data_IF_479751085837
#
_entry.id   IF_479751085837
#
_cell.length_a   1.000
_cell.length_b   1.000
_cell.length_c   1.000
_cell.angle_alpha   90.00
_cell.angle_beta   90.00
_cell.angle_gamma   90.00
#
_symmetry.space_group_name_H-M   'P 1'
#
loop_
_entity.id
_entity.type
_entity.pdbx_description
1 polymer ?
#
# COMPACT_ATOMS: atom_id res chain seq x y z
N UNK A 1 16.97 22.34 21.23
CA UNK A 1 16.55 21.48 20.15
C UNK A 1 15.79 20.87 20.89
N UNK A 2 14.50 20.71 20.46
CA UNK A 2 13.83 19.66 21.18
C UNK A 2 13.89 18.42 20.13
N UNK A 3 14.00 16.83 20.93
CA UNK A 3 14.20 15.60 20.42
C UNK A 3 12.87 15.43 20.11
N UNK A 4 12.05 15.51 18.59
CA UNK A 4 10.91 15.05 18.42
C UNK A 4 10.71 13.77 19.33
N UNK A 5 9.24 13.31 19.31
CA UNK A 5 8.78 11.80 20.08
C UNK A 5 9.07 10.73 19.63
N UNK A 6 9.37 9.64 20.07
CA UNK A 6 10.31 8.80 19.25
C UNK A 6 8.51 8.13 18.57
N UNK A 7 8.49 7.51 17.02
CA UNK A 7 7.33 7.33 16.77
C UNK A 7 6.34 6.06 17.74
N UNK A 8 5.44 6.83 17.40
CA UNK A 8 3.89 5.23 18.24
C UNK A 8 4.51 3.90 18.13
N UNK A 9 4.44 2.77 18.50
CA UNK A 9 4.73 1.42 18.41
C UNK A 9 4.00 0.74 16.95
N UNK A 10 3.27 1.41 16.44
CA UNK A 10 2.25 0.94 15.48
C UNK A 10 2.96 1.12 13.80
N UNK A 11 3.55 2.56 14.54
CA UNK A 11 4.11 2.95 12.91
C UNK A 11 5.88 2.18 12.88
N UNK A 12 6.58 1.84 13.44
CA UNK A 12 7.18 1.12 13.85
C UNK A 12 6.84 -0.51 12.69
N UNK A 13 5.92 -1.24 13.47
CA UNK A 13 5.61 -2.36 12.70
C UNK A 13 5.14 -2.30 11.37
N UNK A 14 4.53 -1.54 11.40
CA UNK A 14 3.94 -1.06 9.71
C UNK A 14 5.23 -0.57 8.77
N UNK A 15 6.24 0.08 9.45
CA UNK A 15 7.50 0.20 8.52
C UNK A 15 8.13 -1.10 8.49
N UNK A 16 8.33 -1.94 9.13
CA UNK A 16 8.83 -3.11 9.18
C UNK A 16 8.02 -4.20 8.09
N UNK A 17 6.50 -4.15 8.47
CA UNK A 17 5.72 -5.14 6.98
C UNK A 17 6.06 -4.83 6.09
N UNK A 18 6.33 -3.36 5.71
CA UNK A 18 6.31 -2.63 4.59
C UNK A 18 7.82 -2.94 4.07
N UNK A 19 9.03 -2.82 4.62
CA UNK A 19 10.14 -3.41 4.47
C UNK A 19 10.25 -5.13 4.12
N UNK A 20 9.14 -5.60 4.51
CA UNK A 20 9.40 -7.03 4.44
C UNK A 20 8.41 -7.43 3.38
N UNK A 21 7.73 -6.83 2.91
CA UNK A 21 6.73 -6.52 1.88
C UNK A 21 7.62 -6.48 0.89
N UNK A 22 8.48 -5.52 0.38
CA UNK A 22 9.49 -5.05 -0.29
C UNK A 22 10.56 -6.03 -0.07
N UNK A 23 11.15 -6.62 -0.47
CA UNK A 23 12.33 -7.61 0.07
C UNK A 23 11.74 -8.71 -0.64
N UNK A 24 10.37 -9.11 -0.88
CA UNK A 24 9.56 -10.35 -1.19
C UNK A 24 9.40 -10.87 -2.45
N UNK A 25 8.36 -11.26 -3.06
CA UNK A 25 8.10 -11.50 -3.96
C UNK A 25 6.99 -10.56 -4.45
N UNK A 26 6.49 -9.93 -3.52
CA UNK A 26 5.21 -9.13 -3.13
C UNK A 26 5.89 -7.72 -4.43
N UNK A 27 5.50 -7.95 -5.57
CA UNK A 27 6.11 -6.89 -6.65
C UNK A 27 4.89 -6.30 -7.64
N UNK A 28 4.80 -5.54 -8.77
CA UNK A 28 4.20 -5.37 -9.66
C UNK A 28 4.27 -6.48 -10.72
N UNK A 29 5.39 -7.18 -11.22
CA UNK A 29 5.20 -7.83 -12.43
C UNK A 29 5.08 -9.76 -11.41
N UNK A 30 5.06 -10.26 -10.13
CA UNK A 30 4.40 -10.89 -9.58
C UNK A 30 2.74 -10.76 -9.47
N UNK A 31 2.39 -10.06 -9.25
CA UNK A 31 0.92 -9.48 -8.83
C UNK A 31 0.47 -9.54 -10.26
N UNK A 32 1.21 -9.37 -11.04
CA UNK A 32 0.42 -9.09 -12.57
C UNK A 32 0.01 -10.81 -13.11
N UNK A 33 1.07 -11.29 -12.87
CA UNK A 33 1.89 -13.05 -13.47
C UNK A 33 0.31 -13.52 -12.54
N UNK A 34 0.28 -13.16 -10.99
CA UNK A 34 -0.75 -14.37 -10.27
C UNK A 34 -2.43 -13.77 -10.55
N UNK A 35 -2.26 -12.58 -11.52
CA UNK A 35 -3.78 -12.35 -11.44
C UNK A 35 -3.99 -12.64 -13.26
N UNK A 36 -3.06 -12.84 -13.99
CA UNK A 36 -3.09 -12.91 -15.21
C UNK A 36 -3.28 -12.06 -15.97
N UNK A 37 -3.15 -10.81 -15.46
CA UNK A 37 -2.81 -9.62 -16.59
C UNK A 37 -1.47 -9.01 -17.00
N UNK A 38 -1.29 -8.25 -18.24
CA UNK A 38 -0.16 -8.42 -18.88
C UNK A 38 0.76 -7.48 -18.15
N UNK A 39 0.54 -6.44 -17.32
CA UNK A 39 1.28 -5.52 -16.41
C UNK A 39 0.48 -5.16 -15.50
N UNK A 40 0.72 -4.93 -14.21
CA UNK A 40 0.72 -4.12 -13.42
C UNK A 40 0.71 -2.69 -13.04
N UNK A 41 0.02 -2.14 -14.16
CA UNK A 41 -0.07 -1.30 -14.64
C UNK A 41 -1.33 -0.29 -15.00
N UNK A 42 -1.25 1.56 -15.36
CA UNK A 42 -2.60 2.09 -15.09
C UNK A 42 -3.83 1.19 -15.86
N UNK A 43 -3.75 0.41 -17.52
CA UNK A 43 -4.64 -0.44 -17.66
C UNK A 43 -5.17 -1.46 -17.00
N UNK A 44 -4.37 -1.88 -16.39
CA UNK A 44 -4.24 -3.17 -15.65
C UNK A 44 -4.99 -2.43 -13.83
N UNK A 45 -4.82 -1.51 -13.52
CA UNK A 45 -5.66 -0.50 -12.40
C UNK A 45 -7.00 -0.02 -12.70
N UNK A 46 -7.26 0.04 -13.71
CA UNK A 46 -8.47 0.95 -14.50
C UNK A 46 -9.73 -0.53 -14.93
N UNK A 47 -8.77 -2.09 -15.06
CA UNK A 47 -9.35 -3.27 -15.08
C UNK A 47 -10.38 -3.63 -14.20
N UNK A 48 -10.91 -5.10 -13.65
CA UNK A 48 -11.84 -5.63 -13.21
C UNK A 48 -10.70 -6.51 -12.42
N UNK A 49 -9.73 -6.17 -12.53
CA UNK A 49 -8.83 -7.33 -11.92
C UNK A 49 -8.29 -8.01 -10.20
N UNK A 50 -9.75 -7.08 -9.58
CA UNK A 50 -10.06 -7.50 -8.41
C UNK A 50 -11.33 -8.96 -8.35
N UNK A 51 -11.83 -8.88 -9.91
CA UNK A 51 -12.93 -10.34 -10.45
C UNK A 51 -11.80 -11.34 -10.40
N UNK A 52 -10.67 -11.10 -11.07
CA UNK A 52 -9.68 -12.17 -11.53
C UNK A 52 -9.08 -13.34 -10.56
N UNK A 53 -9.14 -14.73 -10.65
CA UNK A 53 -8.65 -15.64 -10.00
C UNK A 53 -6.93 -14.93 -9.49
N UNK A 54 -6.64 -15.08 -8.22
CA UNK A 54 -5.25 -15.55 -7.82
C UNK A 54 -4.98 -17.10 -7.97
N UNK A 55 -4.05 -16.66 -9.35
CA UNK A 55 -2.74 -18.27 -9.28
C UNK A 55 -2.01 -18.23 -8.75
N UNK A 56 -1.67 -17.70 -7.93
CA UNK A 56 -0.04 -17.74 -6.96
C UNK A 56 -0.54 -18.73 -5.65
N UNK A 57 0.40 -19.71 -5.37
CA UNK A 57 0.40 -20.37 -3.87
C UNK A 57 1.14 -19.64 -3.36
N UNK A 58 1.26 -20.49 -1.85
CA UNK A 58 1.85 -20.22 -0.96
C UNK A 58 1.87 -19.06 -0.58
N UNK A 59 3.01 -18.47 0.05
CA UNK A 59 2.85 -16.62 0.96
C UNK A 59 2.42 -15.87 -0.10
N UNK A 60 3.28 -15.79 -0.93
CA UNK A 60 2.67 -14.92 -2.28
C UNK A 60 1.04 -14.57 -2.52
N UNK A 61 1.06 -16.05 -2.59
CA UNK A 61 -0.82 -16.51 -2.91
C UNK A 61 -1.75 -15.95 -1.75
N UNK A 62 -1.14 -15.82 -0.34
CA UNK A 62 -2.00 -15.24 0.30
C UNK A 62 -1.47 -13.68 0.98
N UNK A 63 -0.78 -13.36 0.37
CA UNK A 63 -0.57 -12.09 0.75
C UNK A 63 -1.30 -10.90 -0.95
N UNK A 64 -1.60 -12.19 -2.04
CA UNK A 64 -2.19 -10.71 -3.10
C UNK A 64 -3.39 -11.13 -2.54
N UNK A 65 -3.87 -12.24 -2.17
CA UNK A 65 -5.60 -12.56 -1.73
C UNK A 65 -5.48 -11.06 -0.81
N UNK A 66 -5.24 -11.41 0.44
CA UNK A 66 -5.56 -10.38 1.74
C UNK A 66 -5.15 -8.82 1.22
N UNK A 67 -3.98 -8.76 0.32
CA UNK A 67 -3.39 -7.27 0.33
C UNK A 67 -3.73 -6.76 -0.71
N UNK A 68 -4.18 -7.57 -1.84
CA UNK A 68 -4.84 -7.15 -3.49
C UNK A 68 -6.10 -7.16 -3.78
N UNK A 69 -6.62 -8.20 -3.10
CA UNK A 69 -7.81 -8.49 -3.86
C UNK A 69 -9.09 -8.38 -2.36
N UNK A 70 -8.71 -7.79 -1.44
CA UNK A 70 -9.52 -8.29 -0.18
C UNK A 70 -10.41 -9.53 0.39
N UNK A 71 -9.24 -10.33 0.11
CA UNK A 71 -10.53 -11.40 0.22
C UNK A 71 -9.65 -11.72 2.07
N UNK A 72 -10.12 -13.21 1.64
CA UNK A 72 -10.14 -14.01 3.60
C UNK A 72 -8.88 -15.08 2.72
N UNK A 73 -8.21 -15.36 3.81
CA UNK A 73 -7.16 -16.67 3.60
C UNK A 73 -7.24 -17.64 5.53
N UNK A 74 -6.86 -18.87 5.41
CA UNK A 74 -6.71 -19.78 6.61
C UNK A 74 -5.48 -18.74 7.25
N UNK A 75 -6.25 -19.03 8.43
CA UNK A 75 -5.21 -18.15 9.66
C UNK A 75 -3.35 -18.70 9.46
N UNK A 76 -3.41 -19.86 9.45
CA UNK A 76 -2.32 -20.95 8.94
C UNK A 76 -1.71 -19.77 7.65
N UNK A 77 -2.78 -20.31 6.88
CA UNK A 77 -1.74 -19.29 5.65
C UNK A 77 -1.34 -17.95 5.92
N UNK A 78 -2.15 -17.29 6.54
CA UNK A 78 -1.64 -15.57 6.99
C UNK A 78 -0.22 -15.81 8.17
N UNK A 79 -0.30 -16.45 8.64
CA UNK A 79 1.25 -16.54 9.40
C UNK A 79 2.22 -17.12 8.60
N UNK A 80 2.10 -18.12 7.71
CA UNK A 80 2.83 -18.53 6.85
C UNK A 80 3.32 -17.62 6.09
N UNK A 81 2.31 -16.42 5.80
CA UNK A 81 3.03 -15.46 4.66
C UNK A 81 3.38 -13.83 5.44
N UNK A 82 2.91 -14.09 6.42
CA UNK A 82 3.48 -12.44 7.41
C UNK A 82 3.90 -13.33 8.65
N UNK A 83 4.88 -11.69 8.95
CA UNK A 83 5.44 -11.68 10.75
C UNK A 83 4.19 -11.10 11.74
N UNK A 84 4.37 -11.23 12.37
CA UNK A 84 3.36 -11.19 13.59
C UNK A 84 3.02 -9.77 13.65
N UNK A 85 3.91 -8.99 13.40
CA UNK A 85 4.19 -7.33 13.45
C UNK A 85 3.01 -6.59 12.36
N UNK A 86 2.19 -7.91 11.18
CA UNK A 86 1.30 -7.43 10.54
C UNK A 86 -0.11 -7.31 11.33
N UNK A 87 -0.53 -7.89 12.26
CA UNK A 87 -1.38 -8.22 13.38
C UNK A 87 -1.17 -6.82 14.62
N UNK A 88 0.26 -6.75 15.00
CA UNK A 88 0.21 -5.73 15.78
C UNK A 88 0.16 -4.24 15.24
N UNK A 89 0.33 -3.97 13.70
CA UNK A 89 0.37 -2.61 13.20
C UNK A 89 -1.29 -2.91 12.67
N UNK A 90 -2.52 -3.86 13.03
CA UNK A 90 -3.53 -3.46 12.55
C UNK A 90 -3.51 -3.70 10.89
N UNK A 91 -2.88 -4.09 10.45
CA UNK A 91 -3.10 -4.39 8.86
C UNK A 91 -3.72 -5.65 8.51
N UNK A 92 -3.65 -7.07 9.66
CA UNK A 92 -4.33 -8.07 9.63
C UNK A 92 -5.06 -8.24 10.50
N UNK A 93 -6.39 -8.71 10.24
CA UNK A 93 -6.72 -9.03 11.66
C UNK A 93 -7.61 -10.62 11.73
N UNK A 94 -7.81 -11.54 12.76
CA UNK A 94 -8.22 -12.93 12.64
C UNK A 94 -9.29 -12.77 13.32
N UNK A 95 -9.75 -13.02 12.42
CA UNK A 95 -11.78 -13.87 12.64
C UNK A 95 -12.14 -15.28 12.23
N UNK A 96 -13.48 -15.59 12.79
CA UNK A 96 -13.84 -16.86 12.90
C UNK A 96 -13.41 -17.39 12.04
N UNK A 97 -13.88 -16.76 10.47
CA UNK A 97 -13.48 -18.14 9.43
C UNK A 97 -12.06 -17.34 8.54
N UNK A 98 -11.50 -17.08 9.32
CA UNK A 98 -9.46 -16.70 8.77
C UNK A 98 -9.15 -15.67 8.87
N UNK A 99 -8.10 -15.37 8.30
CA UNK A 99 -7.19 -14.03 8.38
C UNK A 99 -7.91 -13.07 7.36
N UNK A 100 -8.78 -11.64 7.52
CA UNK A 100 -8.54 -10.63 6.81
C UNK A 100 -7.89 -9.42 6.50
N UNK A 101 -7.56 -8.86 5.69
CA UNK A 101 -7.04 -7.35 5.52
C UNK A 101 -7.73 -5.86 5.84
N UNK A 102 -7.26 -5.15 6.91
CA UNK A 102 -8.11 -3.91 7.11
C UNK A 102 -7.94 -2.89 5.90
N UNK A 103 -7.47 -3.37 5.09
CA UNK A 103 -7.30 -2.11 3.72
C UNK A 103 -6.44 -2.94 2.29
N UNK A 104 -6.72 -2.75 1.42
CA UNK A 104 -5.83 -2.92 0.26
C UNK A 104 -4.55 -2.55 0.51
N UNK A 105 -3.42 -3.19 0.40
CA UNK A 105 -2.12 -2.39 0.30
C UNK A 105 -1.90 -2.88 -1.05
N UNK A 106 -1.14 -2.28 -2.25
CA UNK A 106 -1.12 -2.40 -3.67
C UNK A 106 0.38 -2.05 -3.92
N UNK A 107 1.36 -3.03 -4.57
CA UNK A 107 2.62 -2.24 -4.82
C UNK A 107 2.34 -1.39 -6.16
N UNK A 108 2.76 0.07 -6.52
CA UNK A 108 2.35 0.61 -7.17
C UNK A 108 4.23 0.84 -7.60
N UNK A 109 4.89 0.03 -8.95
CA UNK A 109 6.15 0.15 -8.78
C UNK A 109 6.82 -0.37 -7.87
N UNK A 110 8.04 0.34 -7.14
CA UNK A 110 8.99 0.05 -5.69
C UNK A 110 7.79 0.34 -4.68
N UNK A 111 7.07 1.64 -4.99
CA UNK A 111 6.12 1.98 -3.44
C UNK A 111 5.08 1.02 -3.35
N UNK A 112 4.67 1.19 -2.15
CA UNK A 112 3.46 0.23 -1.50
C UNK A 112 2.33 1.17 -1.35
N UNK A 113 1.15 1.10 -1.78
CA UNK A 113 0.38 2.28 -1.27
C UNK A 113 -1.02 1.83 -0.48
N UNK A 114 -2.02 2.33 0.06
CA UNK A 114 -3.02 1.79 1.33
C UNK A 114 -4.36 2.55 0.63
N UNK A 115 -5.69 1.87 1.05
CA UNK A 115 -6.77 2.22 0.54
C UNK A 115 -7.56 0.89 1.31
N UNK A 116 -8.35 1.53 1.64
CA UNK A 116 -10.00 1.11 2.57
C UNK A 116 -11.29 0.40 1.74
N UNK A 117 -10.98 0.81 0.14
CA UNK A 117 -11.74 0.21 -0.60
C UNK A 117 -11.30 -0.65 -1.70
N UNK A 118 -12.09 -1.97 -1.00
CA UNK A 118 -11.70 -3.20 -1.95
C UNK A 118 -12.82 -2.82 -3.11
N UNK A 119 -14.11 -2.17 -3.36
CA UNK A 119 -14.99 -1.75 -4.70
C UNK A 119 -14.67 -0.64 -5.12
N UNK A 120 -14.91 -0.51 -6.69
CA UNK A 120 -14.40 0.22 -7.41
C UNK A 120 -15.87 1.68 -7.49
N UNK A 121 -16.73 0.94 -7.14
CA UNK A 121 -18.01 1.63 -6.89
C UNK A 121 -18.24 3.04 -6.52
N UNK A 122 -17.93 4.11 -7.52
CA UNK A 122 -17.84 5.43 -6.51
C UNK A 122 -19.09 6.14 -6.52
N UNK A 123 -20.21 5.51 -6.13
CA UNK A 123 -21.68 5.60 -5.34
C UNK A 123 -21.92 5.42 -4.17
N UNK A 124 -21.88 6.10 -3.42
CA UNK A 124 -22.35 6.59 -2.25
C UNK A 124 -21.67 5.92 -0.92
N UNK A 125 -20.59 5.16 -1.08
CA UNK A 125 -19.49 5.33 0.26
C UNK A 125 -18.65 6.36 0.34
N UNK A 126 -18.01 6.46 1.72
CA UNK A 126 -16.93 7.36 1.85
C UNK A 126 -15.46 6.07 2.06
N UNK A 127 -14.35 6.83 1.39
CA UNK A 127 -13.35 5.73 2.29
C UNK A 127 -12.20 6.33 1.05
N UNK A 128 -10.76 5.92 1.07
CA UNK A 128 -9.65 6.11 0.33
C UNK A 128 -9.59 5.96 -1.04
N UNK A 129 -9.76 6.25 -2.08
CA UNK A 129 -9.67 5.71 -3.36
C UNK A 129 -8.67 4.86 -3.83
N UNK A 130 -8.76 4.10 -5.21
CA UNK A 130 -7.17 3.07 -5.49
C UNK A 130 -7.20 3.88 -6.33
N UNK A 131 -5.65 3.94 -6.08
CA UNK A 131 -4.85 4.35 -7.13
C UNK A 131 -5.29 3.65 -8.82
N UNK A 132 -4.99 4.92 -9.84
CA UNK A 132 -5.65 4.52 -11.07
C UNK A 132 -4.51 5.20 -12.16
N UNK A 133 -5.08 4.85 -13.30
CA UNK A 133 -4.11 5.57 -14.42
C UNK A 133 -3.87 7.40 -14.04
N UNK A 134 -4.76 7.80 -13.69
CA UNK A 134 -4.27 9.24 -13.12
C UNK A 134 -3.20 9.70 -12.63
N UNK A 135 -3.71 8.70 -11.22
CA UNK A 135 -2.09 8.39 -10.42
C UNK A 135 -0.85 8.24 -10.85
N UNK A 136 -0.76 7.11 -11.68
CA UNK A 136 0.12 6.94 -12.31
C UNK A 136 0.47 7.49 -13.49
N UNK A 137 0.11 8.93 -14.10
CA UNK A 137 0.17 9.86 -14.64
C UNK A 137 1.01 10.91 -13.42
N UNK A 138 0.46 11.16 -12.69
CA UNK A 138 1.05 11.92 -11.93
C UNK A 138 2.03 11.97 -10.92
N UNK A 139 2.48 10.73 -10.78
CA UNK A 139 3.69 10.50 -10.33
C UNK A 139 4.69 10.09 -11.09
N UNK A 140 4.69 9.93 -12.73
CA UNK A 140 5.56 10.06 -13.70
C UNK A 140 6.03 11.88 -13.68
N UNK A 141 4.86 12.39 -13.79
CA UNK A 141 5.44 13.95 -13.49
C UNK A 141 6.00 14.60 -12.66
N UNK A 142 6.17 13.86 -11.52
CA UNK A 142 6.99 14.59 -10.26
C UNK A 142 8.56 14.47 -10.54
N UNK A 143 8.97 15.76 -10.14
CA UNK A 143 10.26 15.67 -9.86
C UNK A 143 11.46 14.52 -9.75
N UNK A 144 12.41 13.88 -10.79
CA UNK A 144 13.25 13.58 -10.37
C UNK A 144 14.31 13.65 -9.78
N UNK A 145 14.44 14.68 -9.10
CA UNK A 145 15.79 15.23 -8.70
C UNK A 145 15.11 15.91 -7.43
N UNK A 146 16.70 16.16 -6.36
CA UNK A 146 15.74 16.48 -4.81
C UNK A 146 15.52 17.72 -4.73
N UNK A 147 14.91 17.05 -3.78
CA UNK A 147 13.90 18.70 -3.33
C UNK A 147 13.96 18.81 -1.69
N UNK A 148 14.32 20.18 -1.19
CA UNK A 148 13.44 20.06 0.30
C UNK A 148 12.61 19.72 0.56
N UNK A 149 11.23 20.56 0.50
CA UNK A 149 10.16 20.21 0.67
C UNK A 149 9.14 19.56 -0.26
N UNK A 150 8.10 18.66 0.57
CA UNK A 150 7.39 18.59 -0.92
C UNK A 150 6.08 18.52 -0.18
N UNK A 151 5.02 18.93 -0.54
CA UNK A 151 3.17 18.89 -0.28
C UNK A 151 2.33 18.21 -0.91
N UNK A 152 1.75 17.46 -0.35
CA UNK A 152 0.44 16.62 -1.30
C UNK A 152 -0.53 16.98 -0.31
N UNK A 153 -1.58 17.45 -1.09
CA UNK A 153 -2.61 17.79 -0.82
C UNK A 153 -4.07 16.46 -1.22
N UNK A 154 -4.55 16.28 -0.74
CA UNK A 154 -5.86 14.74 -1.06
C UNK A 154 -5.00 13.74 -1.02
N UNK A 155 -3.91 13.49 -0.09
CA UNK A 155 -3.24 12.57 -0.48
C UNK A 155 -3.36 11.08 -0.20
N UNK A 156 -4.91 10.79 -0.13
CA UNK A 156 -5.55 9.73 -0.32
C UNK A 156 -4.96 8.71 0.45
N UNK A 157 -4.37 7.57 -0.38
CA UNK A 157 -3.47 6.36 -0.23
C UNK A 157 -2.08 6.16 -0.26
N UNK A 158 -1.37 7.60 -0.53
CA UNK A 158 -0.42 8.05 -0.20
C UNK A 158 0.25 7.60 -2.20
N UNK A 159 -0.35 7.45 -3.12
CA UNK A 159 0.26 7.42 -4.13
C UNK A 159 1.27 8.57 -4.71
N UNK A 160 1.04 9.90 -4.83
CA UNK A 160 1.95 10.70 -4.73
C UNK A 160 2.92 10.97 -3.70
N UNK A 161 2.45 11.07 -2.72
CA UNK A 161 2.85 11.51 -1.44
C UNK A 161 4.46 10.57 -1.26
N UNK A 162 4.04 8.63 -1.49
CA UNK A 162 4.85 8.40 -1.32
C UNK A 162 5.74 8.44 -1.91
N UNK A 163 5.84 8.51 -3.59
CA UNK A 163 6.80 8.84 -4.86
C UNK A 163 7.63 9.65 -4.26
N UNK A 164 7.25 11.09 -4.19
CA UNK A 164 7.71 11.82 -3.69
C UNK A 164 8.77 12.02 -2.77
N UNK A 165 8.19 11.47 -1.73
CA UNK A 165 9.30 11.08 -0.32
C UNK A 165 10.33 10.41 -0.84
N UNK A 166 10.74 9.79 -2.31
CA UNK A 166 11.84 9.63 -2.82
C UNK A 166 13.01 10.72 -3.00
N UNK A 167 12.05 11.80 -3.20
CA UNK A 167 13.18 12.64 -3.83
C UNK A 167 13.37 14.24 -2.65
N UNK A 168 12.21 14.14 -1.95
CA UNK A 168 11.91 15.10 -1.35
C UNK A 168 12.91 14.89 0.40
N UNK A 169 13.08 16.02 0.94
CA UNK A 169 13.90 15.53 2.19
C UNK A 169 12.93 15.51 3.37
N UNK A 170 11.92 16.51 3.03
CA UNK A 170 10.66 16.27 3.89
C UNK A 170 9.30 16.02 3.15
N UNK A 171 8.31 15.25 3.32
CA UNK A 171 6.84 15.10 2.73
C UNK A 171 5.87 15.40 3.56
N UNK A 172 5.42 16.35 3.42
CA UNK A 172 3.77 16.65 4.37
C UNK A 172 2.45 16.12 3.55
N UNK A 173 2.14 15.37 3.66
CA UNK A 173 0.40 14.55 3.32
C UNK A 173 -0.24 14.70 3.90
N UNK A 174 -1.43 15.44 3.68
CA UNK A 174 -2.68 15.93 4.22
C UNK A 174 -3.67 15.57 3.33
N UNK A 175 -4.74 14.59 4.01
CA UNK A 175 -6.02 14.76 3.70
C UNK A 175 -7.09 15.12 4.31
N UNK A 176 -8.56 15.95 4.13
CA UNK A 176 -9.81 15.91 4.36
C UNK A 176 -10.57 14.80 4.93
N UNK A 177 -9.92 13.26 4.54
CA UNK A 177 -11.03 12.15 4.75
C UNK A 177 -9.47 11.54 5.78
N UNK A 178 -10.63 11.72 7.40
CA UNK A 178 -10.74 11.24 8.06
C UNK A 178 -10.07 9.33 8.34
N UNK A 179 -10.22 8.73 7.44
CA UNK A 179 -10.05 7.47 7.19
C UNK A 179 -8.42 7.24 6.41
N UNK A 180 -8.09 8.35 5.74
CA UNK A 180 -6.41 8.68 4.95
C UNK A 180 -5.64 8.33 6.28
N UNK A 181 -4.77 7.47 6.01
CA UNK A 181 -3.41 7.70 6.79
C UNK A 181 -2.85 8.75 7.44
N UNK A 182 -2.57 9.05 8.46
CA UNK A 182 -2.29 10.14 9.13
C UNK A 182 -0.63 10.57 8.78
N UNK A 183 -1.00 12.17 8.84
CA UNK A 183 0.43 12.66 8.10
C UNK A 183 1.45 12.15 8.79
N UNK A 184 2.17 11.51 8.16
CA UNK A 184 4.30 10.92 9.00
C UNK A 184 4.87 11.57 8.26
N UNK A 185 5.86 12.26 9.32
CA UNK A 185 7.04 12.31 8.16
C UNK A 185 7.77 11.44 8.36
N UNK A 186 8.03 11.51 7.00
CA UNK A 186 9.36 10.58 6.67
C UNK A 186 10.53 11.01 6.64
N UNK A 187 11.66 10.92 7.13
CA UNK A 187 12.77 11.19 6.97
C UNK A 187 13.39 10.24 5.40
N UNK A 188 14.33 11.23 4.62
CA UNK A 188 14.92 10.68 3.09
C UNK A 188 15.38 9.60 3.34
N UNK A 189 15.31 8.26 2.65
CA UNK A 189 16.39 7.23 2.56
C UNK A 189 17.49 7.34 1.26
N UNK A 190 18.68 7.36 1.93
CA UNK A 190 19.48 7.79 0.39
C UNK A 190 19.10 6.83 -0.39
N UNK A 191 19.01 7.52 -1.62
CA UNK A 191 19.04 6.10 -3.24
C UNK A 191 20.71 5.48 -2.68
N UNK A 192 19.91 3.68 -2.83
CA UNK A 192 21.35 2.75 -3.44
C UNK A 192 21.27 3.00 -4.56
#
# INVERSE_FOLDING_TARGET
MESSPPPPPWMTDTRRVGEALRGSAFRPRAVANALGVLAWSGPALDGLWWQRKNLAEGPLGAQIELLVRGGRVPTAAARDAFDARAWRAGILEDGPEGTVSTGLVLPLECDLVWTDRPERAFVGQSGVFMPDSTSLALRRALPSEPVARHLDLGSGGGAVAVRAARWAEETLALDVNPRAPRPSTAPRRSPA
#
